data_IF_793971268989
#
_entry.id   IF_793971268989
#
_cell.length_a   1.000
_cell.length_b   1.000
_cell.length_c   1.000
_cell.angle_alpha   90.00
_cell.angle_beta   90.00
_cell.angle_gamma   90.00
#
_symmetry.space_group_name_H-M   'P 1'
#
loop_
_entity.id
_entity.type
_entity.pdbx_description
1 polymer ?
#
# COMPACT_ATOMS: atom_id res chain seq x y z
N UNK A 1 -21.20 -38.97 53.87
CA UNK A 1 -20.08 -38.20 53.97
C UNK A 1 -19.20 -37.81 52.28
N UNK A 2 -19.52 -36.40 51.82
CA UNK A 2 -19.69 -35.79 50.76
C UNK A 2 -18.21 -35.25 50.72
N UNK A 3 -17.29 -35.92 49.54
CA UNK A 3 -15.91 -35.29 49.78
C UNK A 3 -15.73 -33.77 48.95
N UNK A 4 -15.01 -33.24 49.75
CA UNK A 4 -14.88 -31.74 49.91
C UNK A 4 -14.35 -30.78 48.06
N UNK A 5 -13.65 -32.25 47.67
CA UNK A 5 -12.00 -31.85 46.91
C UNK A 5 -13.11 -31.70 45.27
N UNK A 6 -13.73 -32.49 44.83
CA UNK A 6 -14.69 -32.28 43.56
C UNK A 6 -14.68 -30.76 43.33
N UNK A 7 -15.69 -30.02 44.27
CA UNK A 7 -15.57 -28.88 43.78
C UNK A 7 -14.90 -27.46 43.40
N UNK A 8 -14.22 -27.86 43.79
CA UNK A 8 -12.85 -26.75 43.41
C UNK A 8 -12.30 -27.09 42.40
N UNK A 9 -11.70 -28.37 41.99
CA UNK A 9 -11.17 -29.06 40.86
C UNK A 9 -11.92 -28.27 39.38
N UNK A 10 -13.37 -28.60 39.93
CA UNK A 10 -13.90 -28.25 38.51
C UNK A 10 -14.17 -26.60 38.06
N UNK A 11 -14.41 -25.68 39.24
CA UNK A 11 -14.12 -24.65 39.31
C UNK A 11 -12.86 -23.91 38.61
N UNK A 12 -11.43 -24.55 38.50
CA UNK A 12 -10.11 -24.03 38.43
C UNK A 12 -10.14 -24.53 36.90
N UNK A 13 -11.04 -25.67 36.05
CA UNK A 13 -10.66 -26.14 34.98
C UNK A 13 -11.63 -24.77 34.20
N UNK A 14 -12.94 -24.69 34.76
CA UNK A 14 -13.31 -23.51 33.85
C UNK A 14 -12.97 -22.55 33.60
N UNK A 15 -12.36 -22.04 35.18
CA UNK A 15 -11.62 -20.36 34.62
C UNK A 15 -10.32 -20.50 33.68
N UNK A 16 -9.79 -21.51 33.69
CA UNK A 16 -8.77 -21.94 32.63
C UNK A 16 -9.37 -21.78 31.28
N UNK A 17 -10.27 -22.55 31.05
CA UNK A 17 -10.72 -22.48 30.06
C UNK A 17 -11.34 -21.17 29.30
N UNK A 18 -11.83 -20.32 29.92
CA UNK A 18 -12.61 -19.60 30.12
C UNK A 18 -11.62 -18.27 29.12
N UNK A 19 -10.18 -18.49 30.38
CA UNK A 19 -9.02 -17.75 30.24
C UNK A 19 -8.15 -18.10 28.55
N UNK A 20 -8.15 -19.01 28.34
CA UNK A 20 -7.44 -20.23 26.79
C UNK A 20 -8.60 -19.53 25.83
N UNK A 21 -9.77 -19.66 25.88
CA UNK A 21 -10.85 -19.13 25.39
C UNK A 21 -10.77 -17.64 24.53
N UNK A 22 -10.49 -16.65 25.57
CA UNK A 22 -10.50 -15.22 25.36
C UNK A 22 -8.99 -15.22 25.07
N UNK A 23 -7.82 -15.91 25.34
CA UNK A 23 -6.63 -15.58 24.62
C UNK A 23 -6.66 -16.36 22.90
N UNK A 24 -7.24 -16.96 22.81
CA UNK A 24 -7.33 -17.46 21.32
C UNK A 24 -8.13 -16.05 20.45
N UNK A 25 -9.34 -15.72 21.30
CA UNK A 25 -10.54 -14.66 20.35
C UNK A 25 -9.06 -13.59 20.40
N UNK A 26 -8.36 -13.06 21.46
CA UNK A 26 -7.19 -12.13 21.48
C UNK A 26 -6.38 -12.07 20.04
N UNK A 27 -5.73 -13.21 20.07
CA UNK A 27 -5.14 -13.62 19.45
C UNK A 27 -5.66 -13.89 17.56
N UNK A 28 -7.20 -13.77 17.02
CA UNK A 28 -7.63 -13.72 16.26
C UNK A 28 -8.35 -12.31 15.97
N UNK A 29 -8.23 -11.24 17.10
CA UNK A 29 -8.57 -10.05 16.90
C UNK A 29 -7.15 -9.30 16.68
N UNK A 30 -6.06 -10.04 16.63
CA UNK A 30 -4.65 -9.56 16.31
C UNK A 30 -4.58 -9.66 15.24
N UNK A 31 -4.69 -10.85 14.59
CA UNK A 31 -4.40 -11.42 13.15
C UNK A 31 -5.47 -10.28 11.86
N UNK A 32 -6.54 -9.49 12.25
CA UNK A 32 -7.07 -8.89 11.56
C UNK A 32 -6.65 -6.99 11.34
N UNK A 33 -5.32 -7.29 11.65
CA UNK A 33 -4.56 -5.63 11.10
C UNK A 33 -4.26 -5.28 9.83
N UNK A 34 -5.56 -5.90 9.26
CA UNK A 34 -5.92 -5.52 7.49
C UNK A 34 -6.08 -3.93 7.85
N UNK A 35 -5.52 -2.96 7.12
CA UNK A 35 -5.21 -1.84 6.72
C UNK A 35 -6.48 -1.27 6.58
N UNK A 36 -7.50 -1.23 7.62
CA UNK A 36 -9.07 -0.71 7.40
C UNK A 36 -9.10 1.32 7.65
N UNK A 37 -8.71 1.62 5.61
CA UNK A 37 -9.38 2.93 5.27
C UNK A 37 -10.60 3.34 4.97
N UNK A 38 -11.51 3.79 6.01
CA UNK A 38 -12.77 4.00 5.73
C UNK A 38 -13.15 5.12 4.21
N UNK A 39 -13.78 3.79 3.71
CA UNK A 39 -13.94 4.82 1.96
C UNK A 39 -12.91 4.22 0.99
N UNK A 40 -11.99 3.58 1.38
CA UNK A 40 -10.84 2.88 0.24
C UNK A 40 -10.98 1.28 0.80
N UNK A 41 -11.41 0.67 -0.85
CA UNK A 41 -11.32 -0.47 -0.72
C UNK A 41 -9.93 -0.99 -1.24
N UNK A 42 -9.24 -1.66 -0.31
CA UNK A 42 -8.13 -2.22 -0.05
C UNK A 42 -8.20 -3.70 -0.59
N UNK A 43 -7.80 -3.81 -1.92
CA UNK A 43 -7.58 -5.68 -2.19
C UNK A 43 -5.53 -5.94 -1.54
N UNK A 44 -5.89 -7.14 -0.71
CA UNK A 44 -4.54 -7.50 -0.38
C UNK A 44 -3.57 -8.23 -1.20
N UNK A 45 -2.36 -8.15 -0.71
CA UNK A 45 -1.47 -8.98 -1.73
C UNK A 45 -1.97 -10.51 -2.08
N UNK A 46 -2.41 -11.33 -0.84
CA UNK A 46 -3.39 -12.37 -0.97
C UNK A 46 -4.45 -12.25 -2.12
N UNK A 47 -4.95 -10.77 -2.26
CA UNK A 47 -6.28 -10.84 -2.64
C UNK A 47 -6.58 -11.05 -4.29
N UNK A 48 -5.37 -10.21 -4.66
CA UNK A 48 -4.78 -10.05 -5.77
C UNK A 48 -3.77 -10.90 -6.73
N UNK A 49 -3.23 -12.28 -6.19
CA UNK A 49 -2.63 -13.46 -6.10
C UNK A 49 -1.17 -13.05 -6.29
N UNK A 50 -0.33 -11.89 -5.70
CA UNK A 50 1.15 -11.75 -5.45
C UNK A 50 1.77 -12.74 -5.29
N UNK A 51 3.13 -12.86 -5.43
CA UNK A 51 4.09 -13.61 -5.29
C UNK A 51 4.74 -13.34 -4.00
N UNK A 52 5.09 -14.07 -3.30
CA UNK A 52 6.07 -13.64 -1.84
C UNK A 52 7.39 -12.97 -2.41
N UNK A 53 7.46 -11.84 -1.42
CA UNK A 53 8.63 -10.61 -1.66
C UNK A 53 9.65 -11.93 -1.39
N UNK A 54 10.94 -11.24 -2.24
CA UNK A 54 12.39 -12.22 -1.72
C UNK A 54 12.85 -11.72 -0.43
N UNK A 55 12.56 -10.41 -0.57
CA UNK A 55 13.35 -9.19 0.94
C UNK A 55 12.06 -8.56 1.00
N UNK A 56 12.00 -8.02 2.45
CA UNK A 56 11.41 -6.77 2.55
C UNK A 56 12.37 -5.50 3.44
N UNK A 57 12.32 -4.72 3.33
CA UNK A 57 13.20 -4.02 3.54
C UNK A 57 12.49 -2.57 4.35
N UNK A 58 12.53 -2.41 5.63
CA UNK A 58 11.69 -1.33 6.34
C UNK A 58 12.25 -0.14 5.93
N UNK A 59 11.46 0.76 6.22
CA UNK A 59 11.56 2.02 5.54
C UNK A 59 12.84 3.02 6.65
N UNK A 60 13.28 3.87 6.35
CA UNK A 60 14.30 4.73 6.70
C UNK A 60 13.70 5.12 8.47
N UNK A 61 12.42 5.58 8.08
CA UNK A 61 11.52 6.70 8.55
C UNK A 61 10.93 6.00 8.94
N UNK A 62 9.89 6.19 10.50
CA UNK A 62 8.73 5.05 10.76
C UNK A 62 7.34 5.69 9.88
N UNK A 63 7.36 7.30 9.81
CA UNK A 63 6.80 7.62 8.68
C UNK A 63 6.65 8.04 7.29
N UNK A 64 6.35 7.69 5.92
CA UNK A 64 6.49 8.24 4.69
C UNK A 64 6.88 10.20 5.05
N UNK A 65 7.81 11.05 4.68
CA UNK A 65 8.14 12.11 4.28
C UNK A 65 7.82 12.77 3.29
N UNK A 66 7.44 12.14 2.20
CA UNK A 66 7.33 11.98 0.55
C UNK A 66 6.25 11.09 0.11
N UNK A 67 5.53 11.33 -0.46
CA UNK A 67 4.37 10.65 -1.56
C UNK A 67 4.95 10.71 -2.87
N UNK A 68 4.88 10.13 -3.53
CA UNK A 68 5.39 9.55 -5.28
C UNK A 68 4.08 9.17 -5.70
N UNK A 69 3.69 10.13 -7.03
CA UNK A 69 2.58 9.53 -8.01
C UNK A 69 3.01 9.23 -8.95
N UNK A 70 2.71 7.85 -9.38
CA UNK A 70 3.32 7.19 -10.16
C UNK A 70 2.27 6.51 -11.64
N UNK A 71 2.57 5.97 -12.67
CA UNK A 71 1.47 5.40 -13.41
C UNK A 71 2.81 3.88 -14.03
N UNK A 72 1.72 3.00 -14.29
CA UNK A 72 2.46 1.94 -14.92
C UNK A 72 2.78 1.74 -16.14
N UNK A 73 2.62 2.67 -17.16
CA UNK A 73 2.52 2.59 -18.40
C UNK A 73 1.28 1.61 -18.93
N UNK A 74 1.17 1.77 -20.41
CA UNK A 74 0.47 0.04 -20.98
C UNK A 74 -0.98 0.11 -20.54
N UNK A 75 -1.86 -0.64 -20.71
CA UNK A 75 -3.48 -0.46 -20.63
C UNK A 75 -4.07 -0.48 -19.11
N UNK A 76 -5.07 -0.28 -19.18
CA UNK A 76 -5.74 0.36 -18.17
C UNK A 76 -6.89 -1.23 -17.77
N UNK A 77 -7.16 -1.16 -16.50
CA UNK A 77 -7.93 -2.27 -16.33
C UNK A 77 -9.37 -1.69 -15.92
N UNK A 78 -10.81 -2.60 -15.64
CA UNK A 78 -11.62 -2.06 -15.30
C UNK A 78 -12.64 -2.68 -14.51
N UNK A 79 -11.92 -3.81 -13.87
CA UNK A 79 -12.64 -4.57 -12.76
C UNK A 79 -11.49 -5.40 -11.87
N UNK A 80 -11.82 -6.49 -10.90
CA UNK A 80 -10.65 -6.42 -10.00
C UNK A 80 -9.84 -7.55 -10.40
N UNK A 81 -10.36 -8.70 -11.64
CA UNK A 81 -9.67 -9.67 -12.33
C UNK A 81 -8.80 -9.21 -13.57
N UNK A 82 -9.01 -8.35 -14.14
CA UNK A 82 -8.06 -7.61 -14.91
C UNK A 82 -7.20 -6.90 -14.27
N UNK A 83 -7.38 -6.14 -12.96
CA UNK A 83 -6.30 -4.94 -12.72
C UNK A 83 -5.59 -6.17 -11.89
N UNK A 84 -5.82 -7.04 -11.17
CA UNK A 84 -5.06 -7.94 -10.74
C UNK A 84 -4.22 -8.56 -11.62
N UNK A 85 -4.12 -9.55 -12.81
CA UNK A 85 -3.70 -10.11 -14.01
C UNK A 85 -2.23 -8.65 -14.62
N UNK A 86 -2.98 -7.20 -14.56
CA UNK A 86 -1.88 -6.34 -14.65
C UNK A 86 -1.03 -6.18 -13.79
N UNK A 87 -1.58 -6.23 -12.46
CA UNK A 87 -0.19 -5.68 -11.42
C UNK A 87 0.23 -7.16 -11.61
N UNK A 88 -0.03 -9.05 -11.85
CA UNK A 88 0.92 -9.53 -11.21
C UNK A 88 1.95 -9.48 -12.80
N UNK A 89 1.27 -9.11 -13.58
CA UNK A 89 2.46 -9.26 -15.09
C UNK A 89 3.49 -7.83 -14.46
N UNK A 90 3.17 -6.90 -14.11
CA UNK A 90 4.09 -6.02 -13.38
C UNK A 90 5.01 -6.24 -12.38
N UNK A 91 4.57 -6.72 -11.16
CA UNK A 91 5.20 -7.87 -10.19
C UNK A 91 6.48 -8.97 -10.51
N UNK A 92 5.57 -9.71 -12.27
CA UNK A 92 6.67 -10.75 -12.46
C UNK A 92 7.83 -9.72 -13.22
N UNK A 93 7.31 -8.45 -14.19
CA UNK A 93 8.62 -8.11 -14.70
C UNK A 93 9.65 -7.30 -13.66
N UNK A 94 9.25 -6.68 -12.66
CA UNK A 94 10.19 -6.18 -11.59
C UNK A 94 11.10 -7.68 -10.83
N UNK A 95 10.26 -8.29 -10.52
CA UNK A 95 10.87 -9.60 -9.95
C UNK A 95 11.74 -10.46 -11.03
N UNK A 96 11.37 -10.43 -11.89
CA UNK A 96 12.25 -11.64 -13.15
C UNK A 96 12.98 -10.86 -14.27
N UNK A 97 12.69 -9.32 -14.63
CA UNK A 97 13.11 -8.71 -15.35
C UNK A 97 14.58 -7.77 -14.88
N UNK A 98 14.10 -6.81 -13.68
CA UNK A 98 15.17 -6.03 -13.22
C UNK A 98 15.53 -6.83 -11.79
N UNK A 99 15.25 -7.99 -11.48
CA UNK A 99 15.67 -8.55 -10.46
C UNK A 99 15.10 -8.39 -9.16
N UNK A 100 14.54 -7.38 -8.97
CA UNK A 100 14.06 -6.86 -7.89
C UNK A 100 13.53 -7.97 -6.76
N UNK A 101 13.00 -7.68 -5.50
CA UNK A 101 12.91 -8.16 -4.65
C UNK A 101 11.53 -9.00 -4.96
N UNK A 102 11.10 -7.74 -4.81
CA UNK A 102 9.19 -7.56 -5.17
C UNK A 102 8.67 -6.72 -6.07
N UNK A 103 7.41 -6.17 -6.09
CA UNK A 103 6.69 -4.91 -7.17
C UNK A 103 7.30 -3.88 -6.94
N UNK A 104 7.81 -2.91 -7.25
CA UNK A 104 8.49 -1.49 -6.87
C UNK A 104 8.04 -0.44 -6.39
N UNK A 105 6.39 -0.76 -6.14
CA UNK A 105 5.40 0.05 -5.77
C UNK A 105 4.66 -0.48 -4.53
N UNK A 106 4.74 0.69 -3.12
CA UNK A 106 3.78 0.55 -2.28
C UNK A 106 2.36 0.62 -2.37
N UNK A 107 1.61 1.13 -3.29
CA UNK A 107 0.40 0.51 -3.57
C UNK A 107 0.03 1.07 -4.87
N UNK A 108 -0.63 0.17 -5.67
CA UNK A 108 -1.06 0.56 -7.31
C UNK A 108 -3.16 0.86 -6.74
N UNK A 109 -3.08 1.70 -8.01
CA UNK A 109 -4.81 1.92 -8.23
C UNK A 109 -5.10 1.77 -9.67
N UNK A 110 -5.79 0.61 -9.29
CA UNK A 110 -6.67 0.32 -10.12
C UNK A 110 -7.76 1.24 -11.13
N UNK A 111 -7.91 0.90 -12.20
CA UNK A 111 -9.08 1.29 -12.75
C UNK A 111 -10.74 1.15 -12.67
N UNK A 112 -10.54 0.35 -11.99
CA UNK A 112 -11.81 -0.21 -11.21
C UNK A 112 -12.52 0.69 -9.68
N UNK A 113 -10.95 1.38 -9.36
CA UNK A 113 -11.06 2.22 -7.96
C UNK A 113 -10.74 1.79 -6.44
N UNK A 114 -10.23 0.80 -6.80
CA UNK A 114 -9.57 -0.36 -5.87
C UNK A 114 -8.07 0.35 -5.36
N UNK A 115 -7.48 -0.08 -4.61
CA UNK A 115 -6.24 0.30 -4.25
C UNK A 115 -5.76 -1.17 -4.10
N UNK A 116 -4.64 -1.63 -4.79
CA UNK A 116 -3.62 -2.69 -4.67
C UNK A 116 -2.70 -2.68 -3.66
N UNK A 117 -2.11 -3.57 -2.65
CA UNK A 117 -1.70 -3.13 -1.63
C UNK A 117 0.15 -4.22 -2.54
N UNK A 118 1.07 -3.37 -2.56
CA UNK A 118 2.28 -3.76 -3.33
C UNK A 118 3.05 -4.06 -1.98
N UNK A 119 3.86 -3.27 -1.96
CA UNK A 119 5.11 -3.42 -0.15
C UNK A 119 4.00 -3.01 0.83
N UNK A 120 3.30 -2.03 0.48
CA UNK A 120 2.04 -1.64 1.41
C UNK A 120 2.83 -0.56 2.02
N UNK A 121 2.17 0.20 3.55
CA UNK A 121 2.72 1.02 4.58
C UNK A 121 4.38 0.67 5.20
N UNK A 122 5.10 1.39 5.73
CA UNK A 122 6.49 1.05 6.16
C UNK A 122 7.47 0.39 5.46
N UNK A 123 7.41 -0.21 3.99
CA UNK A 123 8.43 -0.82 3.22
C UNK A 123 8.69 0.37 2.41
N UNK A 124 10.43 0.02 1.97
CA UNK A 124 11.27 0.38 0.88
C UNK A 124 10.46 0.43 -0.37
N UNK A 125 10.58 0.79 -1.28
CA UNK A 125 9.98 0.80 -2.30
C UNK A 125 10.90 0.32 -2.99
N UNK A 126 11.09 0.29 -4.92
CA UNK A 126 11.72 0.28 -5.70
C UNK A 126 11.66 1.34 -7.10
N UNK A 127 10.80 2.32 -6.74
CA UNK A 127 10.19 3.06 -7.73
C UNK A 127 10.71 4.49 -7.72
N UNK A 128 11.20 5.58 -6.78
CA UNK A 128 12.16 6.49 -7.14
C UNK A 128 13.62 6.56 -6.69
N UNK A 129 14.38 6.52 -7.08
CA UNK A 129 15.84 6.93 -7.18
C UNK A 129 16.26 7.82 -6.09
N UNK A 130 16.79 7.42 -5.21
CA UNK A 130 17.28 8.25 -4.24
C UNK A 130 15.94 8.61 -3.13
N UNK A 131 14.78 8.20 -2.87
CA UNK A 131 13.53 8.71 -2.45
C UNK A 131 13.14 7.33 -1.74
N UNK A 132 13.79 5.90 -2.28
CA UNK A 132 12.92 4.77 -1.82
C UNK A 132 12.69 4.66 -0.13
N UNK A 133 13.84 5.35 0.49
CA UNK A 133 13.88 4.81 2.14
C UNK A 133 13.17 5.66 2.80
N UNK A 134 12.46 7.11 2.02
CA UNK A 134 11.69 8.23 3.02
C UNK A 134 10.32 8.10 2.13
N UNK A 135 10.21 7.57 1.48
CA UNK A 135 9.01 7.88 0.08
C UNK A 135 7.89 6.52 0.07
N UNK A 136 6.86 6.68 -0.48
CA UNK A 136 5.87 5.68 -1.04
C UNK A 136 5.17 6.05 -2.60
N UNK A 137 4.94 5.17 -3.20
CA UNK A 137 4.95 5.20 -4.32
C UNK A 137 2.91 4.99 -4.07
N UNK A 138 2.14 5.69 -5.02
CA UNK A 138 1.25 4.85 -5.47
C UNK A 138 0.79 5.39 -7.02
N UNK A 139 0.89 4.45 -7.27
CA UNK A 139 1.21 3.93 -9.30
C UNK A 139 -0.36 3.68 -9.38
N UNK A 140 -0.92 4.97 -10.45
CA UNK A 140 -1.85 4.51 -11.52
C UNK A 140 -1.62 2.93 -12.74
N UNK A 141 -2.65 2.19 -12.74
CA UNK A 141 -2.80 1.23 -13.66
C UNK A 141 -2.48 1.89 -14.84
N UNK A 142 -2.11 1.69 -15.85
CA UNK A 142 -2.15 2.52 -17.04
C UNK A 142 -1.21 3.52 -17.76
N UNK A 143 -1.52 4.19 -19.28
CA UNK A 143 -1.05 4.97 -19.63
C UNK A 143 -1.69 6.62 -19.18
N UNK A 144 -1.19 7.32 -18.37
CA UNK A 144 -1.83 8.81 -18.28
C UNK A 144 -0.69 9.93 -19.18
N UNK A 145 -0.72 9.96 -20.28
CA UNK A 145 0.66 11.01 -20.93
C UNK A 145 -0.46 11.42 -21.69
N UNK A 146 -1.90 11.32 -22.14
CA UNK A 146 -2.87 11.34 -23.05
C UNK A 146 -4.44 11.55 -22.28
N UNK A 147 -5.02 9.93 -21.83
CA UNK A 147 -5.36 9.38 -20.96
C UNK A 147 -5.85 9.76 -19.96
N UNK A 148 -6.95 10.19 -19.21
CA UNK A 148 -6.93 10.42 -17.77
C UNK A 148 -7.23 9.62 -17.16
N UNK A 149 -6.92 9.74 -15.59
CA UNK A 149 -7.69 8.60 -14.89
C UNK A 149 -9.03 9.09 -14.71
N UNK A 150 -9.81 8.45 -13.65
CA UNK A 150 -11.08 8.70 -13.69
C UNK A 150 -10.85 9.16 -12.59
N UNK A 151 -12.25 9.34 -11.93
CA UNK A 151 -12.25 10.17 -10.90
C UNK A 151 -12.26 9.34 -9.70
N UNK A 152 -12.91 8.37 -9.58
CA UNK A 152 -12.66 7.23 -8.78
C UNK A 152 -11.27 6.62 -8.41
N UNK A 153 -10.21 6.55 -9.22
CA UNK A 153 -8.98 6.24 -9.22
C UNK A 153 -8.81 7.05 -8.04
N UNK A 154 -8.40 8.79 -9.25
CA UNK A 154 -8.16 10.31 -7.88
C UNK A 154 -8.62 9.68 -6.36
N UNK A 155 -10.08 9.51 -6.38
CA UNK A 155 -10.37 9.74 -5.10
C UNK A 155 -9.47 8.47 -4.00
N UNK A 156 -9.67 7.78 -4.55
CA UNK A 156 -9.30 6.04 -3.82
C UNK A 156 -7.73 6.27 -3.67
N UNK A 157 -7.16 7.27 -4.47
CA UNK A 157 -5.35 7.87 -3.99
C UNK A 157 -5.89 8.52 -3.46
N UNK A 158 -5.81 9.96 -3.00
CA UNK A 158 -6.38 10.73 -2.12
C UNK A 158 -6.99 10.03 -0.94
N UNK A 159 -7.79 9.64 -0.57
CA UNK A 159 -8.02 8.51 0.13
C UNK A 159 -7.25 7.51 1.02
N UNK A 160 -6.26 7.21 0.23
CA UNK A 160 -5.24 6.28 0.82
C UNK A 160 -4.46 7.50 1.16
N UNK A 161 -4.05 8.24 0.82
CA UNK A 161 -2.80 9.33 1.14
C UNK A 161 -3.50 9.70 2.67
N UNK A 162 -4.67 10.21 2.88
CA UNK A 162 -5.21 10.84 4.27
C UNK A 162 -5.48 9.76 5.51
N UNK A 163 -6.08 8.43 5.03
CA UNK A 163 -5.98 7.08 5.50
C UNK A 163 -4.15 6.81 6.08
N UNK A 164 -3.44 7.17 5.30
CA UNK A 164 -2.09 6.90 5.50
C UNK A 164 -1.36 8.14 6.74
N UNK A 165 -1.83 9.14 6.60
CA UNK A 165 -1.71 10.14 7.70
C UNK A 165 -2.41 10.02 9.05
N UNK A 166 -4.04 9.76 8.87
CA UNK A 166 -4.71 9.51 10.00
C UNK A 166 -3.94 8.39 11.09
N UNK A 167 -3.23 7.26 10.01
CA UNK A 167 -2.93 5.89 10.90
C UNK A 167 -1.25 6.05 11.04
N UNK A 168 -0.57 7.63 10.82
CA UNK A 168 0.61 7.61 11.41
C UNK A 168 1.32 7.38 10.25
N UNK A 169 1.12 6.47 9.69
CA UNK A 169 2.20 5.95 8.12
C UNK A 169 3.02 7.02 7.40
N UNK A 170 1.85 8.37 7.47
CA UNK A 170 2.39 9.22 6.11
C UNK A 170 2.53 10.39 7.44
N UNK A 171 4.22 11.37 7.19
CA UNK A 171 3.78 12.70 8.15
C UNK A 171 2.90 13.40 7.57
N UNK A 172 2.13 14.43 8.62
CA UNK A 172 1.50 15.03 8.35
C UNK A 172 1.74 16.49 7.47
N UNK A 173 3.16 17.05 7.30
CA UNK A 173 3.38 17.66 6.51
C UNK A 173 4.23 17.09 5.25
N UNK A 174 3.98 15.94 5.15
CA UNK A 174 4.75 15.29 3.95
C UNK A 174 4.65 16.19 2.36
N UNK A 175 5.25 16.02 1.55
CA UNK A 175 5.66 16.59 0.36
C UNK A 175 5.01 15.72 -0.62
N UNK A 176 4.04 16.24 -1.66
CA UNK A 176 3.78 15.01 -2.60
C UNK A 176 4.50 15.48 -4.16
N UNK A 177 4.65 15.11 -4.87
CA UNK A 177 5.56 14.65 -5.98
C UNK A 177 4.50 14.16 -7.22
N UNK A 178 5.31 13.73 -8.45
CA UNK A 178 5.21 12.96 -9.46
C UNK A 178 6.90 12.68 -9.68
N UNK A 179 6.55 11.58 -10.22
CA UNK A 179 8.31 10.64 -10.66
C UNK A 179 8.83 11.39 -11.02
N UNK A 180 8.36 12.37 -12.37
CA UNK A 180 9.30 13.37 -12.73
C UNK A 180 9.80 14.46 -12.21
N UNK A 181 9.12 14.98 -11.03
CA UNK A 181 9.88 15.46 -10.01
C UNK A 181 10.96 15.38 -9.35
N UNK A 182 11.71 14.25 -9.23
CA UNK A 182 12.91 13.35 -8.62
C UNK A 182 13.67 13.02 -9.94
N UNK A 183 13.04 12.47 -10.78
CA UNK A 183 14.48 11.54 -11.70
C UNK A 183 13.64 11.78 -13.41
N UNK A 184 14.47 11.67 -14.20
CA UNK A 184 14.18 11.82 -15.51
C UNK A 184 13.32 11.14 -16.34
N UNK A 185 12.36 11.23 -16.27
CA UNK A 185 10.68 9.95 -16.61
C UNK A 185 9.72 11.26 -17.30
N UNK A 186 9.10 10.79 -18.32
CA UNK A 186 7.18 11.42 -17.99
C UNK A 186 6.69 10.99 -17.23
N UNK A 187 7.28 9.98 -16.13
CA UNK A 187 5.86 9.70 -15.29
C UNK A 187 5.65 10.40 -14.21
N UNK A 188 4.89 10.96 -13.84
CA UNK A 188 3.32 9.23 -14.14
C UNK A 188 2.30 9.84 -15.56
N UNK A 189 2.66 10.57 -16.15
CA UNK A 189 1.87 10.79 -17.27
C UNK A 189 1.12 12.48 -17.47
N UNK A 190 1.66 12.89 -18.74
CA UNK A 190 0.64 14.55 -18.74
C UNK A 190 -0.01 14.89 -18.32
N UNK A 191 -1.30 14.19 -18.66
CA UNK A 191 -2.60 14.61 -17.73
C UNK A 191 -2.92 13.65 -16.28
N UNK A 192 -1.76 12.78 -15.49
CA UNK A 192 -2.18 12.68 -14.19
C UNK A 192 -1.34 13.84 -13.76
N UNK A 193 -0.18 14.10 -14.25
CA UNK A 193 0.97 14.91 -13.49
C UNK A 193 0.03 16.24 -13.48
N UNK A 194 -0.28 17.13 -14.24
CA UNK A 194 -1.39 17.62 -14.43
C UNK A 194 -2.68 18.27 -13.36
N UNK A 195 -3.00 16.55 -13.08
CA UNK A 195 -4.51 17.13 -12.13
C UNK A 195 -3.20 17.00 -10.38
N UNK A 196 -2.31 15.74 -10.38
CA UNK A 196 -1.55 16.22 -9.15
C UNK A 196 -0.84 17.41 -8.49
N UNK A 197 -0.43 18.06 -10.06
CA UNK A 197 0.09 19.88 -9.33
C UNK A 197 -1.04 20.59 -8.63
N UNK A 198 -2.63 20.16 -9.02
CA UNK A 198 -3.02 21.18 -8.08
C UNK A 198 -3.65 20.01 -6.60
N UNK A 199 -3.20 19.43 -6.15
CA UNK A 199 -3.67 18.31 -4.95
C UNK A 199 -2.78 19.35 -3.75
N UNK A 200 -3.10 18.96 -2.58
CA UNK A 200 -2.81 19.69 -1.08
C UNK A 200 -1.38 18.83 -1.38
N UNK A 201 0.00 19.80 -0.47
CA UNK A 201 1.01 19.55 -0.06
C UNK A 201 1.75 18.88 -1.53
N UNK A 202 1.46 19.32 -2.75
CA UNK A 202 2.67 19.12 -4.26
C UNK A 202 3.51 20.52 -3.88
N UNK A 203 4.97 19.98 -4.22
CA UNK A 203 5.97 20.59 -3.88
C UNK A 203 7.01 20.83 -5.16
N UNK A 204 6.22 19.95 -6.63
CA UNK A 204 7.14 19.95 -7.64
C UNK A 204 8.55 19.37 -7.55
N UNK A 205 9.51 19.92 -8.61
CA UNK A 205 10.94 19.22 -8.52
C UNK A 205 11.65 19.20 -7.10
N UNK A 206 12.24 18.15 -6.59
CA UNK A 206 13.32 18.01 -5.94
C UNK A 206 14.23 18.71 -6.37
N UNK A 207 15.16 18.68 -5.01
CA UNK A 207 16.45 19.08 -4.94
C UNK A 207 18.05 18.38 -5.50
N UNK A 208 17.04 17.16 -4.91
CA UNK A 208 17.97 15.97 -5.42
C UNK A 208 17.28 15.53 -6.51
N UNK A 209 17.68 15.90 -7.58
CA UNK A 209 17.47 14.92 -9.03
C UNK A 209 18.67 13.99 -9.55
N UNK A 210 17.82 13.44 -9.92
CA UNK A 210 18.67 11.85 -10.24
C UNK A 210 18.40 11.84 -12.01
N UNK A 211 19.04 11.42 -12.57
CA UNK A 211 18.97 10.64 -13.92
C UNK A 211 19.72 9.96 -14.02
#
# INVERSE_FOLDING_TARGET
MSVPGELTMRRSLAALSVVVTLLLLADVLVETGALRCPGVRIVSRKGWGARPPRLQVPMKTPRATHVFIHHTTGPQCKDKASCSRLIRSHQKHHMDANRWPDIGYNFLVGGDGRIYEGRGFGREGAHTRGYNHIGIAISFVGDFNRAKPSHRMLRAAQRLISCGVRKGKIHKGYSLHGHRDANCTTCPGNTLYAIIKKWAHFKGKLRRFLC
#
